data_IF_002040816577
#
_entry.id   IF_002040816577
#
_cell.length_a   1.000
_cell.length_b   1.000
_cell.length_c   1.000
_cell.angle_alpha   90.00
_cell.angle_beta   90.00
_cell.angle_gamma   90.00
#
_symmetry.space_group_name_H-M   'P 1'
#
loop_
_entity.id
_entity.type
_entity.pdbx_description
1 polymer ?
#
# COMPACT_ATOMS: atom_id res chain seq x y z
N UNK A 1 -17.38 -11.55 -15.46
CA UNK A 1 -17.00 -10.37 -14.93
C UNK A 1 -16.63 -11.32 -13.30
N UNK A 2 -15.86 -11.13 -12.56
CA UNK A 2 -16.07 -11.32 -11.08
C UNK A 2 -16.37 -9.78 -10.63
N UNK A 3 -17.19 -9.76 -9.69
CA UNK A 3 -17.92 -8.70 -9.30
C UNK A 3 -16.14 -7.95 -8.15
N UNK A 4 -16.25 -6.91 -8.12
CA UNK A 4 -15.58 -6.17 -7.15
C UNK A 4 -16.26 -6.09 -5.83
N UNK A 5 -14.85 -5.50 -4.95
CA UNK A 5 -15.13 -5.13 -3.58
C UNK A 5 -16.68 -4.39 -3.57
N UNK A 6 -16.46 -3.13 -4.12
CA UNK A 6 -17.47 -2.65 -4.07
C UNK A 6 -19.06 -2.81 -4.68
N UNK A 7 -18.97 -3.30 -5.78
CA UNK A 7 -20.34 -4.26 -5.92
C UNK A 7 -20.53 -5.40 -5.37
N UNK A 8 -19.86 -6.20 -4.73
CA UNK A 8 -19.96 -7.48 -3.60
C UNK A 8 -20.87 -6.27 -2.10
N UNK A 9 -20.76 -5.41 -1.65
CA UNK A 9 -20.73 -4.29 -0.84
C UNK A 9 -21.99 -4.01 -1.13
N UNK A 10 -22.52 -3.45 -2.29
CA UNK A 10 -23.74 -2.84 -2.59
C UNK A 10 -24.46 -4.11 -3.10
N UNK A 11 -24.38 -5.29 -3.44
CA UNK A 11 -25.14 -6.45 -3.56
C UNK A 11 -25.31 -6.88 -2.32
N UNK A 12 -24.51 -6.78 -1.59
CA UNK A 12 -24.82 -7.16 -0.05
C UNK A 12 -25.86 -5.96 1.24
N UNK A 13 -25.66 -5.08 0.48
CA UNK A 13 -26.75 -3.79 0.92
C UNK A 13 -27.82 -3.89 0.31
N UNK A 14 -28.14 -4.42 -1.15
CA UNK A 14 -29.04 -4.54 -1.56
C UNK A 14 -29.70 -5.66 -1.04
N UNK A 15 -29.02 -7.02 -0.72
CA UNK A 15 -30.13 -8.13 -0.17
C UNK A 15 -30.43 -7.60 1.43
N UNK A 16 -29.72 -6.90 1.94
CA UNK A 16 -30.23 -6.92 3.52
C UNK A 16 -31.50 -5.78 3.37
N UNK A 17 -31.27 -4.84 2.18
CA UNK A 17 -32.63 -4.02 2.04
C UNK A 17 -33.65 -4.51 1.38
N UNK A 18 -33.43 -5.68 0.69
CA UNK A 18 -34.27 -6.01 0.22
C UNK A 18 -35.34 -7.18 0.84
N UNK A 19 -34.64 -8.20 1.57
CA UNK A 19 -34.68 -9.33 2.18
C UNK A 19 -34.62 -9.85 3.78
N UNK A 20 -33.69 -9.01 3.81
CA UNK A 20 -33.66 -9.29 5.64
C UNK A 20 -34.15 -8.09 6.26
N UNK A 21 -34.81 -7.01 5.90
CA UNK A 21 -35.01 -5.82 6.51
C UNK A 21 -36.36 -5.78 6.82
N UNK A 22 -37.38 -6.67 5.73
CA UNK A 22 -38.77 -6.38 5.84
C UNK A 22 -39.26 -8.18 7.23
N UNK A 23 -38.06 -8.69 7.26
CA UNK A 23 -38.38 -10.09 8.68
C UNK A 23 -37.79 -9.37 9.72
N UNK A 24 -37.19 -8.22 9.83
CA UNK A 24 -36.87 -7.36 11.44
C UNK A 24 -37.58 -7.16 12.14
N UNK A 25 -38.81 -7.55 12.61
CA UNK A 25 -39.90 -6.77 13.41
C UNK A 25 -39.17 -6.34 14.77
N UNK A 26 -37.87 -6.56 15.50
CA UNK A 26 -37.49 -5.99 16.56
C UNK A 26 -37.02 -5.19 16.46
N UNK A 27 -36.85 -4.16 17.26
CA UNK A 27 -36.44 -2.54 17.70
C UNK A 27 -34.76 -2.84 17.54
N UNK A 28 -34.57 -3.65 18.19
CA UNK A 28 -32.86 -3.92 18.35
C UNK A 28 -32.42 -4.57 17.37
N UNK A 29 -33.25 -5.80 16.71
CA UNK A 29 -32.77 -5.79 15.25
C UNK A 29 -32.40 -4.61 14.01
N UNK A 30 -33.69 -4.11 14.07
CA UNK A 30 -33.62 -2.78 13.13
C UNK A 30 -32.51 -1.87 13.22
N UNK A 31 -32.21 -1.34 15.02
CA UNK A 31 -30.82 -0.86 14.99
C UNK A 31 -29.61 -1.12 14.70
N UNK A 32 -29.36 -2.56 14.57
CA UNK A 32 -28.32 -3.25 14.47
C UNK A 32 -28.17 -3.62 12.78
N UNK A 33 -29.65 -3.71 12.15
CA UNK A 33 -29.32 -3.56 10.53
C UNK A 33 -28.45 -2.23 10.21
N UNK A 34 -29.77 -1.36 10.92
CA UNK A 34 -28.84 0.40 10.54
C UNK A 34 -27.47 0.75 10.69
N UNK A 35 -26.92 0.15 11.52
CA UNK A 35 -25.58 0.23 12.01
C UNK A 35 -24.75 -0.16 10.94
N UNK A 36 -25.28 -1.99 11.08
CA UNK A 36 -24.31 -2.87 9.50
C UNK A 36 -24.43 -1.77 7.99
N UNK A 37 -25.71 -1.49 7.95
CA UNK A 37 -25.68 -0.49 6.85
C UNK A 37 -24.50 0.69 6.58
N UNK A 38 -24.31 1.33 7.69
CA UNK A 38 -23.36 2.63 8.09
C UNK A 38 -22.37 2.31 7.46
N UNK A 39 -21.95 1.06 8.09
CA UNK A 39 -20.16 0.65 8.46
C UNK A 39 -20.27 -0.13 7.07
N UNK A 40 -21.50 -0.40 6.03
CA UNK A 40 -21.12 -1.24 4.79
C UNK A 40 -20.62 0.42 3.77
N UNK A 41 -21.58 1.06 3.93
CA UNK A 41 -21.69 2.76 2.96
C UNK A 41 -20.41 3.14 3.21
N UNK A 42 -19.79 3.46 4.75
CA UNK A 42 -18.55 3.44 4.70
C UNK A 42 -16.97 3.04 4.22
N UNK A 43 -17.23 1.51 4.82
CA UNK A 43 -16.43 0.51 3.18
C UNK A 43 -16.65 0.72 1.94
N UNK A 44 -17.97 1.23 1.55
CA UNK A 44 -18.37 1.46 0.12
C UNK A 44 -17.59 2.88 -0.28
N UNK A 45 -17.45 3.86 0.54
CA UNK A 45 -16.84 5.17 0.47
C UNK A 45 -15.57 4.97 0.95
N UNK A 46 -14.93 4.26 1.54
CA UNK A 46 -13.15 4.34 1.30
C UNK A 46 -12.98 3.59 -0.10
N UNK A 47 -13.81 2.38 -0.12
CA UNK A 47 -13.64 1.78 -1.49
C UNK A 47 -13.79 2.71 -2.94
N UNK A 48 -14.22 3.66 -2.90
CA UNK A 48 -14.40 4.78 -3.65
C UNK A 48 -13.40 5.23 -4.13
N UNK A 49 -11.99 5.87 -2.82
CA UNK A 49 -11.08 6.32 -2.99
C UNK A 49 -9.46 5.29 -3.06
N UNK A 50 -9.92 4.14 -3.03
CA UNK A 50 -8.81 3.33 -3.03
C UNK A 50 -8.27 3.66 -4.32
N UNK A 51 -8.62 3.16 -5.25
CA UNK A 51 -7.78 3.16 -6.76
C UNK A 51 -6.93 4.41 -7.05
N UNK A 52 -7.96 5.63 -6.58
CA UNK A 52 -7.20 6.64 -6.61
C UNK A 52 -5.64 6.65 -5.87
N UNK A 53 -6.00 6.66 -4.95
CA UNK A 53 -4.74 6.56 -3.44
C UNK A 53 -3.59 5.35 -4.10
N UNK A 54 -4.19 4.23 -4.55
CA UNK A 54 -3.05 3.37 -4.84
C UNK A 54 -2.59 3.65 -6.24
N UNK A 55 -3.04 4.34 -7.20
CA UNK A 55 -2.41 4.66 -8.05
C UNK A 55 -1.43 5.62 -8.06
N UNK A 56 -1.90 7.18 -7.27
CA UNK A 56 -1.01 7.90 -6.91
C UNK A 56 0.32 7.50 -5.80
N UNK A 57 -0.13 6.17 -4.78
CA UNK A 57 1.11 5.86 -4.08
C UNK A 57 1.72 5.19 -5.17
N UNK A 58 1.48 4.01 -5.97
CA UNK A 58 2.30 3.54 -6.96
C UNK A 58 2.98 4.12 -7.98
N UNK A 59 2.39 5.17 -8.10
CA UNK A 59 3.45 6.83 -8.70
C UNK A 59 4.59 7.30 -8.40
N UNK A 60 4.29 7.48 -6.61
CA UNK A 60 5.17 7.78 -6.13
C UNK A 60 6.26 7.08 -5.79
N UNK A 61 6.20 5.93 -5.43
CA UNK A 61 6.86 4.73 -4.98
C UNK A 61 7.69 4.45 -6.46
N UNK A 62 7.19 4.48 -7.96
CA UNK A 62 8.15 4.42 -9.19
C UNK A 62 8.91 5.66 -8.97
N UNK A 63 8.85 6.90 -9.19
CA UNK A 63 9.78 7.99 -8.67
C UNK A 63 10.74 7.89 -7.63
N UNK A 64 9.93 7.79 -6.41
CA UNK A 64 11.09 7.29 -5.18
C UNK A 64 12.24 6.12 -5.52
N UNK A 65 11.63 5.44 -6.41
CA UNK A 65 12.54 4.03 -6.59
C UNK A 65 13.84 4.77 -7.98
N UNK A 66 12.89 5.28 -9.23
CA UNK A 66 13.56 6.13 -9.90
C UNK A 66 15.08 6.64 -9.68
N UNK A 67 14.80 7.87 -8.74
CA UNK A 67 15.68 8.51 -7.99
C UNK A 67 16.70 7.33 -7.40
N UNK A 68 16.52 6.65 -7.10
CA UNK A 68 17.20 5.81 -5.87
C UNK A 68 18.11 5.10 -6.59
N UNK A 69 18.06 4.77 -7.90
CA UNK A 69 18.83 3.71 -8.65
C UNK A 69 20.45 4.33 -8.99
N UNK A 70 20.72 5.62 -9.10
CA UNK A 70 21.99 6.04 -9.09
C UNK A 70 22.78 6.06 -7.53
N UNK A 71 21.91 6.56 -7.21
CA UNK A 71 22.84 6.59 -5.11
C UNK A 71 23.12 4.64 -4.96
N UNK A 72 21.80 4.24 -5.74
CA UNK A 72 22.49 2.49 -5.30
C UNK A 72 23.23 2.04 -6.23
N UNK A 73 23.43 2.07 -6.84
CA UNK A 73 24.26 1.40 -7.80
C UNK A 73 25.78 1.23 -7.27
N UNK A 74 26.37 2.17 -6.29
CA UNK A 74 27.91 1.63 -5.83
C UNK A 74 27.68 1.19 -4.77
N UNK A 75 26.47 0.69 -3.94
CA UNK A 75 26.11 0.27 -2.97
C UNK A 75 25.73 -1.21 -2.97
N UNK A 76 24.66 -1.53 -3.68
CA UNK A 76 23.88 -3.20 -4.23
C UNK A 76 23.44 -2.43 -5.72
N UNK A 77 24.51 -2.30 -6.57
CA UNK A 77 23.97 -3.08 -8.04
C UNK A 77 23.02 -3.65 -8.72
N UNK A 78 22.35 -4.75 -7.77
CA UNK A 78 21.19 -5.87 -8.07
C UNK A 78 20.04 -5.02 -7.67
N UNK A 79 20.00 -4.57 -6.34
CA UNK A 79 18.62 -4.02 -6.04
C UNK A 79 18.90 -2.25 -6.92
N UNK A 80 19.75 -2.16 -7.52
CA UNK A 80 19.62 -1.05 -8.43
C UNK A 80 18.85 -0.93 -9.69
N UNK A 81 19.33 -2.59 -10.24
CA UNK A 81 18.62 -3.03 -10.91
C UNK A 81 17.04 -3.00 -11.33
N UNK A 82 17.29 -3.80 -9.88
CA UNK A 82 15.42 -4.22 -9.95
C UNK A 82 14.19 -2.79 -9.70
N UNK A 83 14.88 -2.21 -9.09
CA UNK A 83 14.72 -0.74 -9.01
C UNK A 83 14.10 0.07 -9.66
N UNK A 84 15.47 -0.12 -11.17
CA UNK A 84 14.80 0.22 -12.80
C UNK A 84 14.43 -0.28 -13.21
N UNK A 85 14.10 -1.68 -13.39
CA UNK A 85 13.08 -2.22 -13.93
C UNK A 85 11.83 -2.04 -13.52
N UNK A 86 11.53 -2.27 -12.06
CA UNK A 86 10.31 -1.45 -11.45
C UNK A 86 10.21 -0.43 -11.96
N UNK A 87 10.54 0.87 -11.54
CA UNK A 87 10.22 1.91 -11.82
C UNK A 87 9.92 2.33 -13.56
N UNK A 88 10.31 1.45 -14.40
CA UNK A 88 10.49 1.63 -15.75
C UNK A 88 9.06 0.89 -16.13
N UNK A 89 8.86 -0.11 -15.60
CA UNK A 89 7.51 -0.78 -15.99
C UNK A 89 6.65 0.01 -16.40
N UNK A 90 6.00 -0.10 -17.46
CA UNK A 90 4.88 0.38 -18.24
C UNK A 90 3.86 0.15 -16.87
N UNK A 91 2.98 1.61 -16.88
CA UNK A 91 1.79 1.54 -16.25
C UNK A 91 0.66 0.43 -16.39
N UNK A 92 -0.29 -0.32 -16.05
CA UNK A 92 -0.77 -1.02 -16.56
C UNK A 92 -1.98 -0.69 -16.63
N UNK A 93 -2.66 -0.27 -18.10
CA UNK A 93 -4.14 0.52 -18.28
C UNK A 93 -5.31 -0.41 -17.30
N UNK A 94 -4.97 -1.42 -16.86
CA UNK A 94 -5.95 -1.86 -15.63
C UNK A 94 -5.68 -1.09 -14.27
N UNK A 95 -6.73 -0.05 -14.27
CA UNK A 95 -7.00 0.89 -13.23
C UNK A 95 -7.92 -0.35 -12.00
N UNK A 96 -7.87 -1.34 -12.01
CA UNK A 96 -8.68 -2.34 -11.02
C UNK A 96 -8.01 -2.47 -9.68
N UNK A 97 -8.49 -2.18 -9.13
CA UNK A 97 -7.72 -2.38 -7.15
C UNK A 97 -7.12 -3.37 -7.19
N UNK A 98 -7.33 -4.66 -7.73
CA UNK A 98 -6.76 -5.67 -7.50
C UNK A 98 -4.81 -5.92 -8.28
N UNK A 99 -5.29 -4.97 -9.06
CA UNK A 99 -3.90 -4.83 -10.52
C UNK A 99 -2.80 -4.07 -9.93
N UNK A 100 -3.43 -2.92 -9.17
CA UNK A 100 -2.91 -1.49 -8.38
C UNK A 100 -2.22 -1.79 -6.95
N UNK A 101 -2.84 -3.08 -6.28
CA UNK A 101 -2.69 -3.20 -5.00
C UNK A 101 -1.24 -4.22 -4.88
N UNK A 102 -1.49 -5.12 -6.43
CA UNK A 102 -0.28 -6.29 -6.63
C UNK A 102 0.69 -5.34 -6.79
N UNK A 103 0.84 -4.04 -7.47
CA UNK A 103 2.33 -3.72 -8.23
C UNK A 103 2.91 -2.30 -6.97
N UNK A 104 1.40 -1.76 -6.04
CA UNK A 104 2.07 -1.18 -5.24
C UNK A 104 2.81 -2.26 -3.95
N UNK A 105 2.30 -3.59 -3.75
CA UNK A 105 2.98 -4.27 -2.68
C UNK A 105 4.48 -4.86 -3.49
N UNK A 106 4.67 -4.91 -4.74
CA UNK A 106 5.80 -5.55 -5.01
C UNK A 106 7.11 -4.35 -4.83
N UNK A 107 6.47 -2.83 -5.41
CA UNK A 107 6.92 -1.51 -5.20
C UNK A 107 7.37 -1.24 -3.46
N UNK A 108 6.75 -1.63 -2.70
CA UNK A 108 6.73 -1.38 -1.21
C UNK A 108 7.94 -2.55 -0.95
N UNK A 109 7.78 -3.47 -1.54
CA UNK A 109 8.95 -5.09 -1.50
C UNK A 109 9.81 -4.48 -1.48
N UNK A 110 10.08 -3.97 -2.62
CA UNK A 110 11.68 -2.92 -3.31
C UNK A 110 11.88 -1.80 -2.06
N UNK A 111 11.28 -0.68 -1.58
CA UNK A 111 11.44 0.35 -0.70
C UNK A 111 11.99 -0.33 0.44
N UNK A 112 11.05 -1.05 1.08
CA UNK A 112 11.44 -2.04 2.45
C UNK A 112 13.25 -2.00 2.28
N UNK A 113 13.41 -3.37 1.35
CA UNK A 113 14.94 -3.48 1.16
C UNK A 113 15.79 -2.33 1.09
N UNK A 114 15.50 -1.22 0.50
CA UNK A 114 16.24 0.00 0.09
C UNK A 114 16.34 0.61 1.37
N UNK A 115 15.38 0.78 2.34
CA UNK A 115 15.51 1.05 3.79
C UNK A 115 16.33 0.67 4.70
N UNK A 116 16.29 -0.79 4.59
CA UNK A 116 17.18 -1.78 5.30
C UNK A 116 18.75 -1.43 4.76
N UNK A 117 19.00 -1.39 3.56
CA UNK A 117 19.89 -0.67 2.78
C UNK A 117 20.54 -0.10 3.66
N UNK A 118 19.42 1.52 3.68
CA UNK A 118 19.77 2.90 4.00
C UNK A 118 20.57 2.76 5.04
N UNK A 119 19.68 2.11 5.81
CA UNK A 119 20.04 1.86 7.76
C UNK A 119 21.43 1.65 8.09
N UNK A 120 21.50 0.03 7.52
CA UNK A 120 23.22 -0.40 7.41
C UNK A 120 24.30 0.76 6.55
N UNK A 121 24.06 1.49 5.68
CA UNK A 121 24.98 2.32 4.77
C UNK A 121 25.05 3.71 6.00
N UNK A 122 24.10 4.14 6.53
CA UNK A 122 23.69 5.48 7.11
C UNK A 122 25.37 5.48 8.26
N UNK A 123 25.46 4.93 8.96
CA UNK A 123 26.79 4.95 9.97
C UNK A 123 28.07 4.84 9.20
N UNK A 124 28.03 4.77 7.75
CA UNK A 124 29.50 4.38 7.05
C UNK A 124 29.50 5.44 6.03
N UNK A 125 30.91 5.79 6.29
CA UNK A 125 31.30 6.73 4.67
C UNK A 125 30.99 6.60 3.59
N UNK A 126 30.32 5.51 3.46
CA UNK A 126 29.77 4.74 2.12
C UNK A 126 28.01 5.71 2.04
N UNK A 127 27.49 6.46 3.11
CA UNK A 127 26.66 7.21 3.01
C UNK A 127 26.67 8.19 2.06
N UNK A 128 26.03 8.41 0.33
CA UNK A 128 25.85 9.13 -0.02
C UNK A 128 24.55 10.12 0.25
N UNK A 129 24.72 11.30 -0.01
CA UNK A 129 23.87 12.11 0.65
C UNK A 129 22.61 11.97 -0.12
N UNK A 130 22.09 11.84 -1.66
CA UNK A 130 21.62 11.50 -2.11
C UNK A 130 20.82 10.44 -1.86
N UNK A 131 21.21 9.16 -1.17
CA UNK A 131 20.50 8.10 -0.48
C UNK A 131 19.68 8.19 0.63
N UNK A 132 20.49 9.24 1.53
CA UNK A 132 19.67 9.58 2.57
C UNK A 132 18.87 10.70 2.53
N UNK A 133 18.59 11.79 1.28
CA UNK A 133 17.72 12.45 0.99
C UNK A 133 16.22 11.50 0.55
N UNK A 134 16.63 10.48 -0.39
CA UNK A 134 15.82 9.17 -0.74
C UNK A 134 14.99 8.55 0.64
N UNK A 135 15.87 7.82 1.72
CA UNK A 135 15.61 7.58 2.61
C UNK A 135 14.57 8.80 3.41
N UNK A 136 14.86 9.95 3.42
CA UNK A 136 14.03 11.12 4.47
C UNK A 136 12.86 11.03 3.71
N UNK A 137 13.05 11.20 2.52
CA UNK A 137 11.17 11.08 1.54
C UNK A 137 10.62 9.65 1.55
N UNK A 138 10.84 9.14 1.59
CA UNK A 138 10.40 7.66 1.75
C UNK A 138 9.59 7.28 3.13
N UNK A 139 10.43 7.82 3.80
CA UNK A 139 9.43 8.19 4.91
C UNK A 139 8.56 8.83 5.73
N UNK A 140 8.82 10.06 4.85
CA UNK A 140 7.47 10.98 4.57
C UNK A 140 6.36 10.53 4.40
N UNK A 141 6.28 9.71 2.50
CA UNK A 141 5.58 9.17 2.20
C UNK A 141 4.93 8.11 2.92
N UNK A 142 5.71 7.17 3.86
CA UNK A 142 4.79 6.39 4.27
C UNK A 142 4.44 6.65 5.83
N UNK A 143 4.72 7.81 6.06
CA UNK A 143 3.76 8.84 7.06
C UNK A 143 2.51 8.95 6.67
N UNK A 144 2.12 9.71 5.40
CA UNK A 144 1.05 10.05 4.70
C UNK A 144 0.54 9.31 4.54
N UNK A 145 1.25 7.65 3.87
CA UNK A 145 -0.12 6.50 3.96
C UNK A 145 -0.15 6.09 5.28
N UNK A 146 0.35 5.77 5.83
CA UNK A 146 -0.04 5.86 7.27
C UNK A 146 -1.50 6.57 7.73
N UNK A 147 -1.20 8.22 7.91
CA UNK A 147 -2.08 8.98 7.84
C UNK A 147 -3.24 8.52 7.33
N UNK A 148 -3.58 7.89 6.37
CA UNK A 148 -4.85 7.59 5.40
C UNK A 148 -5.61 6.98 5.65
N UNK A 149 -5.10 5.80 6.58
CA UNK A 149 -5.67 4.72 6.89
C UNK A 149 -5.82 3.62 6.54
N UNK A 150 -5.20 3.79 5.35
CA UNK A 150 -5.15 2.47 3.87
C UNK A 150 -4.02 1.38 4.44
N UNK A 151 -3.48 1.81 5.26
CA UNK A 151 -2.03 0.74 4.95
C UNK A 151 -1.50 0.40 6.63
N UNK A 152 -1.19 -1.18 6.59
CA UNK A 152 -1.06 -1.56 7.52
C UNK A 152 0.61 -1.23 7.96
N UNK A 153 0.97 -0.50 7.52
CA UNK A 153 2.41 0.24 7.65
C UNK A 153 2.31 0.85 8.98
N UNK A 154 2.74 0.19 10.11
CA UNK A 154 3.05 0.55 11.08
C UNK A 154 4.42 0.69 11.23
N UNK A 155 5.24 1.19 11.89
CA UNK A 155 6.59 1.81 12.00
C UNK A 155 7.11 0.54 12.72
N UNK A 156 6.29 -0.28 13.80
CA UNK A 156 6.79 -1.17 14.38
C UNK A 156 6.96 -2.62 13.55
N UNK A 157 5.90 -2.91 12.70
CA UNK A 157 6.29 -3.79 11.55
C UNK A 157 6.93 -3.61 10.37
N UNK A 158 7.46 -2.46 10.06
CA UNK A 158 8.95 -2.51 9.64
C UNK A 158 9.97 -2.77 10.16
N UNK A 159 10.03 -2.37 11.32
CA UNK A 159 10.89 -2.87 12.20
C UNK A 159 11.40 -4.47 12.44
N UNK A 160 10.03 -4.63 12.41
CA UNK A 160 10.00 -6.67 12.58
C UNK A 160 10.61 -6.93 11.73
N UNK A 161 10.05 -6.52 10.44
CA UNK A 161 10.26 -6.81 8.43
C UNK A 161 11.89 -6.56 8.44
N UNK A 162 12.38 -5.72 8.98
CA UNK A 162 13.66 -5.65 8.94
C UNK A 162 14.78 -6.70 9.64
N UNK A 163 14.07 -6.72 10.54
CA UNK A 163 14.46 -8.12 11.86
C UNK A 163 15.04 -9.32 10.66
N UNK A 164 13.61 -9.40 10.35
CA UNK A 164 13.31 -10.84 8.67
C UNK A 164 14.19 -11.31 8.22
N UNK A 165 14.46 -9.49 7.58
CA UNK A 165 15.11 -9.36 5.96
C UNK A 165 16.40 -9.73 6.46
N UNK A 166 17.03 -9.34 7.11
CA UNK A 166 18.25 -9.30 8.04
C UNK A 166 18.73 -10.77 8.48
N UNK A 167 17.40 -11.21 8.53
CA UNK A 167 17.62 -12.91 9.48
C UNK A 167 17.85 -14.02 8.19
N UNK A 168 17.09 -13.53 7.10
CA UNK A 168 16.84 -14.23 5.07
C UNK A 168 18.07 -13.97 4.64
N UNK A 169 19.39 -13.21 4.94
CA UNK A 169 20.29 -13.04 3.99
C UNK A 169 20.41 -12.52 2.96
N UNK A 170 19.65 -11.61 2.41
CA UNK A 170 19.87 -11.05 1.17
C UNK A 170 21.41 -10.39 0.95
#
# INVERSE_FOLDING_TARGET
>A
MRPNAVEALRGLQGTLMSDITPEVKSLFGQETLQLAQMLLEMLVSEGDGAADNLARDTQTLCELLGRAVGALRPVDSALAEEAAAASAEPTDPSLTVAALTTRNQRLRGLLERLLVLCEDVAESAQASQDLMAVRSEAYRHLREVAARGWSFWDIFSFRERMARLRATGA
#
